data_IF_820244623292
#
_entry.id   IF_820244623292
#
_cell.length_a   1.000
_cell.length_b   1.000
_cell.length_c   1.000
_cell.angle_alpha   90.00
_cell.angle_beta   90.00
_cell.angle_gamma   90.00
#
_symmetry.space_group_name_H-M   'P 1'
#
loop_
_entity.id
_entity.type
_entity.pdbx_description
1 polymer ?
#
# COMPACT_ATOMS: atom_id res chain seq x y z
N UNK A 1 17.53 3.91 -13.91
CA UNK A 1 16.28 5.05 -14.31
C UNK A 1 15.06 4.14 -15.12
N UNK A 2 13.76 3.71 -14.13
CA UNK A 2 12.68 3.38 -14.61
C UNK A 2 11.94 3.52 -13.94
N UNK A 3 11.44 4.52 -15.02
CA UNK A 3 9.86 5.67 -15.22
C UNK A 3 8.60 4.28 -14.56
N UNK A 4 8.24 4.07 -13.07
CA UNK A 4 7.36 3.74 -13.34
C UNK A 4 6.18 4.42 -13.96
N UNK A 5 5.53 4.27 -15.04
CA UNK A 5 4.87 4.64 -15.97
C UNK A 5 3.18 4.66 -14.68
N UNK A 6 2.85 5.51 -14.06
CA UNK A 6 1.22 5.59 -13.22
C UNK A 6 0.25 5.66 -14.42
N UNK A 7 -0.06 4.96 -15.74
CA UNK A 7 -0.38 4.96 -16.80
C UNK A 7 -1.56 3.51 -16.92
N UNK A 8 -0.84 2.33 -16.41
CA UNK A 8 -1.76 1.80 -16.80
C UNK A 8 -2.11 0.41 -15.71
N UNK A 9 -3.31 1.18 -14.71
CA UNK A 9 -4.07 0.06 -13.80
C UNK A 9 -5.02 -0.15 -15.07
N UNK A 10 -5.24 -1.23 -15.66
CA UNK A 10 -6.77 -1.78 -16.12
C UNK A 10 -7.57 -1.95 -15.02
N UNK A 11 -8.69 -1.52 -14.67
CA UNK A 11 -9.72 -1.63 -14.28
C UNK A 11 -10.68 -2.51 -14.69
N UNK A 12 -10.68 -3.48 -14.31
CA UNK A 12 -11.76 -4.99 -15.30
C UNK A 12 -12.22 -5.66 -14.01
N UNK A 13 -13.58 -5.93 -13.98
CA UNK A 13 -14.34 -7.21 -13.91
C UNK A 13 -15.51 -6.79 -14.81
N UNK A 14 -16.03 -8.13 -14.76
CA UNK A 14 -16.90 -8.51 -15.82
C UNK A 14 -17.82 -7.86 -16.34
N UNK A 15 -18.64 -6.75 -15.94
CA UNK A 15 -19.48 -5.29 -15.71
C UNK A 15 -18.84 -4.36 -16.13
N UNK A 16 -17.46 -4.05 -16.23
CA UNK A 16 -16.59 -2.95 -16.23
C UNK A 16 -16.54 -1.41 -15.78
N UNK A 17 -17.19 -1.53 -14.05
CA UNK A 17 -16.94 -0.50 -13.15
C UNK A 17 -16.42 -1.34 -12.18
N UNK A 18 -15.39 -0.46 -11.09
CA UNK A 18 -15.45 -0.46 -9.94
C UNK A 18 -15.96 -0.13 -8.71
N UNK A 19 -16.70 -0.64 -7.84
CA UNK A 19 -17.35 0.10 -6.33
C UNK A 19 -16.81 1.22 -5.90
N UNK A 20 -17.62 2.21 -6.24
CA UNK A 20 -17.00 3.59 -5.64
C UNK A 20 -16.93 4.01 -4.38
N UNK A 21 -15.84 4.43 -3.84
CA UNK A 21 -15.87 4.44 -2.11
C UNK A 21 -16.35 5.76 -1.93
N UNK A 22 -17.48 5.29 -0.44
CA UNK A 22 -17.94 6.68 0.17
C UNK A 22 -17.57 6.92 0.99
N UNK A 23 -16.65 8.32 0.61
CA UNK A 23 -15.61 8.77 2.02
C UNK A 23 -16.29 10.22 2.08
N UNK A 24 -16.39 10.28 3.70
CA UNK A 24 -16.54 11.83 4.05
C UNK A 24 -15.18 12.76 3.48
N UNK A 25 -15.70 14.11 3.33
CA UNK A 25 -14.98 15.27 2.94
C UNK A 25 -13.70 14.99 4.12
N UNK A 26 -13.71 14.99 5.41
CA UNK A 26 -12.98 15.09 6.53
C UNK A 26 -11.73 13.64 6.00
N UNK A 27 -12.24 12.67 5.44
CA UNK A 27 -11.30 11.68 5.20
C UNK A 27 -10.84 11.63 4.03
N UNK A 28 -11.13 12.46 2.64
CA UNK A 28 -10.67 12.96 1.47
C UNK A 28 -9.94 13.80 1.38
N UNK A 29 -9.67 14.89 2.45
CA UNK A 29 -8.71 15.41 2.86
C UNK A 29 -7.14 14.64 3.91
N UNK A 30 -7.87 13.72 3.98
CA UNK A 30 -6.32 13.28 4.72
C UNK A 30 -5.94 12.37 3.33
N UNK A 31 -6.92 11.44 2.91
CA UNK A 31 -6.22 10.92 1.67
C UNK A 31 -5.44 11.80 0.67
N UNK A 32 -5.57 12.87 0.33
CA UNK A 32 -5.17 13.58 -0.14
C UNK A 32 -3.49 14.43 0.14
N UNK A 33 -3.74 14.47 1.80
CA UNK A 33 -2.52 14.56 2.19
C UNK A 33 -1.37 13.75 2.46
N UNK A 34 -1.70 12.30 2.69
CA UNK A 34 -0.53 11.91 3.17
C UNK A 34 -1.27 10.23 2.94
N UNK A 35 -2.02 9.87 1.55
CA UNK A 35 -1.95 8.42 0.91
C UNK A 35 -2.04 8.55 -0.37
N UNK A 36 -2.25 9.43 -0.93
CA UNK A 36 -2.49 9.74 -1.95
C UNK A 36 -0.75 9.71 -3.25
N UNK A 37 -0.79 8.57 -4.07
CA UNK A 37 0.55 9.21 -4.99
C UNK A 37 0.36 10.24 -5.58
N UNK A 38 1.96 11.09 -4.88
CA UNK A 38 1.85 12.78 -5.71
C UNK A 38 3.27 13.05 -6.87
N UNK A 39 2.68 13.52 -7.56
CA UNK A 39 4.00 14.46 -8.52
C UNK A 39 4.85 14.94 -7.31
N UNK A 40 6.34 14.88 -8.64
CA UNK A 40 7.38 15.63 -7.58
C UNK A 40 7.06 17.29 -7.26
N UNK A 41 6.33 17.54 -7.93
CA UNK A 41 5.00 19.08 -7.29
C UNK A 41 4.74 18.74 -6.19
N UNK A 42 4.05 17.38 -5.02
CA UNK A 42 3.69 17.36 -3.98
C UNK A 42 2.25 17.46 -4.78
N UNK A 43 1.62 17.21 -5.86
CA UNK A 43 0.36 16.86 -6.47
C UNK A 43 -0.36 15.73 -6.22
N UNK A 44 -1.49 15.11 -6.11
CA UNK A 44 -1.76 14.05 -5.95
C UNK A 44 -2.36 13.71 -7.35
N UNK A 45 -1.75 12.44 -7.81
CA UNK A 45 -1.48 12.06 -9.20
C UNK A 45 -2.64 11.06 -8.86
N UNK A 46 -3.35 10.31 -7.93
CA UNK A 46 -3.82 9.05 -7.64
C UNK A 46 -5.55 9.03 -7.01
N UNK A 47 -6.30 9.00 -7.13
CA UNK A 47 -7.88 9.00 -7.16
C UNK A 47 -7.85 7.63 -5.94
N UNK A 48 -8.93 8.20 -4.59
CA UNK A 48 -9.10 7.44 -3.46
C UNK A 48 -9.61 5.77 -4.11
N UNK A 49 -10.23 5.93 -5.25
CA UNK A 49 -10.57 4.35 -6.08
C UNK A 49 -8.92 3.75 -6.28
N UNK A 50 -8.14 4.79 -7.36
CA UNK A 50 -7.13 4.27 -7.92
C UNK A 50 -6.33 3.74 -6.71
N UNK A 51 -6.41 4.53 -5.27
CA UNK A 51 -4.98 4.14 -4.19
C UNK A 51 -5.98 2.40 -3.71
N UNK A 52 -6.75 2.48 -3.52
CA UNK A 52 -7.53 1.17 -3.08
C UNK A 52 -7.53 0.34 -4.02
N UNK A 53 -7.52 0.02 -5.37
CA UNK A 53 -7.04 -0.53 -6.24
C UNK A 53 -5.74 -0.67 -6.16
N UNK A 54 -4.55 0.01 -6.76
CA UNK A 54 -3.24 -0.32 -6.18
C UNK A 54 -3.21 -1.37 -5.28
N UNK A 55 -3.34 -0.99 -3.76
CA UNK A 55 -3.30 -1.52 -2.49
C UNK A 55 -3.92 -2.99 -2.87
N UNK A 56 -4.79 -3.28 -3.05
CA UNK A 56 -5.70 -4.40 -3.52
C UNK A 56 -5.16 -5.41 -4.28
N UNK A 57 -4.57 -4.65 -5.54
CA UNK A 57 -3.54 -5.27 -6.59
C UNK A 57 -2.25 -6.30 -6.20
N UNK A 58 -1.79 -5.05 -5.37
CA UNK A 58 -0.31 -5.36 -4.41
C UNK A 58 -0.36 -6.17 -3.77
N UNK A 59 -1.67 -6.33 -2.84
CA UNK A 59 -1.45 -7.60 -2.13
C UNK A 59 -2.17 -8.95 -2.32
N UNK A 60 -3.04 -9.05 -3.79
CA UNK A 60 -3.02 -9.78 -4.14
C UNK A 60 -1.93 -10.66 -5.06
N UNK A 61 -0.90 -10.42 -5.50
CA UNK A 61 0.10 -10.47 -5.76
C UNK A 61 0.84 -11.64 -5.04
N UNK A 62 0.54 -12.14 -3.68
CA UNK A 62 1.08 -12.63 -2.78
C UNK A 62 0.03 -14.59 -3.49
N UNK A 63 -1.12 -14.07 -3.87
CA UNK A 63 -1.98 -15.38 -4.15
C UNK A 63 -0.93 -16.28 -5.63
N UNK A 64 -0.45 -15.30 -5.85
CA UNK A 64 0.28 -16.16 -7.48
C UNK A 64 1.28 -17.21 -7.12
N UNK A 65 1.75 -16.94 -5.46
CA UNK A 65 2.45 -18.12 -4.74
C UNK A 65 1.92 -19.81 -4.75
N UNK A 66 0.74 -19.93 -4.72
CA UNK A 66 -0.18 -20.57 -4.84
C UNK A 66 -0.26 -21.06 -6.23
N UNK A 67 -0.03 -22.54 -6.43
CA UNK A 67 -0.21 -23.69 -7.35
C UNK A 67 -2.08 -23.80 -7.93
N UNK A 68 -2.66 -23.66 -7.02
CA UNK A 68 -3.82 -23.72 -6.71
C UNK A 68 -4.88 -23.49 -7.92
N UNK A 69 -4.46 -22.20 -8.57
CA UNK A 69 -5.75 -21.88 -9.41
C UNK A 69 -4.75 -20.67 -10.22
N UNK A 70 -5.69 -20.32 -11.39
CA UNK A 70 -4.89 -19.37 -12.51
C UNK A 70 -5.26 -18.32 -12.03
N UNK A 71 -6.62 -18.43 -11.67
CA UNK A 71 -7.18 -16.84 -11.27
C UNK A 71 -7.32 -15.94 -9.53
N UNK A 72 -6.68 -17.09 -8.86
CA UNK A 72 -6.50 -16.43 -7.33
C UNK A 72 -6.40 -14.93 -7.04
N UNK A 73 -5.25 -14.24 -8.32
CA UNK A 73 -4.96 -12.78 -8.11
C UNK A 73 -6.27 -12.06 -8.31
N UNK A 74 -7.25 -11.87 -9.12
CA UNK A 74 -8.44 -11.30 -9.80
C UNK A 74 -9.22 -11.76 -8.55
N UNK A 75 -9.43 -13.06 -8.23
CA UNK A 75 -10.73 -12.96 -7.29
C UNK A 75 -10.31 -12.58 -5.95
N UNK A 76 -8.72 -12.61 -5.46
CA UNK A 76 -8.21 -12.13 -4.11
C UNK A 76 -8.44 -10.36 -4.07
N UNK A 77 -7.88 -10.19 -5.18
CA UNK A 77 -7.66 -8.48 -5.42
C UNK A 77 -8.88 -7.91 -5.47
N UNK A 78 -9.79 -8.27 -6.39
CA UNK A 78 -11.33 -7.56 -6.24
C UNK A 78 -12.10 -7.67 -4.84
N UNK A 79 -11.89 -8.93 -4.00
CA UNK A 79 -11.96 -9.22 -2.55
C UNK A 79 -11.69 -8.33 -1.92
N UNK A 80 -10.31 -8.14 -1.81
CA UNK A 80 -9.66 -6.90 -0.87
C UNK A 80 -10.04 -5.47 -1.43
N UNK A 81 -10.04 -4.89 -2.91
CA UNK A 81 -10.18 -3.92 -3.19
C UNK A 81 -12.08 -3.68 -2.84
N UNK A 82 -13.05 -4.74 -2.30
CA UNK A 82 -14.53 -4.40 -2.20
C UNK A 82 -14.45 -4.44 -0.50
N UNK A 83 -13.81 -4.76 0.04
CA UNK A 83 -13.54 -4.86 1.92
C UNK A 83 -13.30 -3.46 2.31
N UNK A 84 -12.36 -3.01 1.13
CA UNK A 84 -11.62 -1.60 1.75
C UNK A 84 -12.91 -0.10 0.75
N UNK A 85 -12.83 -0.98 0.08
CA UNK A 85 -14.21 0.32 -0.68
C UNK A 85 -15.60 0.09 0.11
N UNK A 86 -15.93 -0.51 0.81
CA UNK A 86 -17.14 -0.39 1.48
C UNK A 86 -16.46 -0.04 3.51
N UNK A 87 -15.43 -0.21 3.93
CA UNK A 87 -14.63 0.72 5.08
C UNK A 87 -15.21 -0.71 5.69
N UNK A 88 -15.26 -2.28 5.53
CA UNK A 88 -15.17 -3.60 6.00
C UNK A 88 -13.83 -3.54 6.85
N UNK A 89 -12.81 -3.02 5.75
CA UNK A 89 -11.42 -3.79 6.55
C UNK A 89 -10.83 -2.66 5.73
N UNK A 90 -9.89 -2.54 6.80
CA UNK A 90 -8.78 -1.64 6.03
C UNK A 90 -6.82 -1.96 7.05
N UNK A 91 -6.43 -1.66 5.66
CA UNK A 91 -4.53 -2.40 6.27
C UNK A 91 -4.09 -0.99 6.58
N UNK A 92 -2.68 -1.02 7.64
CA UNK A 92 -2.60 0.24 8.09
C UNK A 92 -2.07 0.42 7.47
N UNK A 93 -1.79 2.34 7.95
CA UNK A 93 -1.12 3.10 7.15
C UNK A 93 0.35 2.81 6.62
N UNK A 94 1.70 2.16 6.21
CA UNK A 94 2.44 2.03 5.85
C UNK A 94 2.04 0.80 4.71
N UNK A 95 0.89 -0.03 5.24
CA UNK A 95 0.22 -0.51 3.27
C UNK A 95 -0.05 0.66 2.43
N UNK A 96 -1.38 1.11 3.11
CA UNK A 96 -1.72 2.54 2.23
C UNK A 96 -0.84 3.15 1.31
N UNK A 97 -0.18 3.48 2.19
CA UNK A 97 1.22 4.41 1.52
C UNK A 97 2.51 4.23 0.73
N UNK A 98 2.31 2.68 0.77
CA UNK A 98 3.68 2.15 0.42
C UNK A 98 3.33 0.86 -0.75
N UNK A 99 2.30 0.38 -0.58
CA UNK A 99 1.98 -1.03 -1.35
C UNK A 99 1.95 -0.37 -2.84
N UNK A 100 2.91 -0.64 -3.70
CA UNK A 100 3.02 -0.82 -5.32
C UNK A 100 3.56 0.53 -5.59
N UNK A 101 4.37 1.24 -4.90
CA UNK A 101 5.38 2.28 -4.71
C UNK A 101 6.81 1.37 -5.12
N UNK A 102 7.43 1.89 -5.64
CA UNK A 102 9.04 0.84 -6.17
C UNK A 102 9.41 -0.01 -5.19
N UNK A 103 10.47 -0.45 -5.46
CA UNK A 103 11.32 -1.24 -4.03
C UNK A 103 11.82 -0.30 -3.55
N UNK A 104 12.31 -0.69 -1.91
CA UNK A 104 11.54 -1.43 -1.34
C UNK A 104 10.50 -0.72 -0.49
N UNK A 105 8.85 -1.86 -0.38
CA UNK A 105 7.84 -1.42 -0.60
C UNK A 105 7.89 -2.07 1.43
N UNK A 106 7.76 -1.48 2.42
CA UNK A 106 7.62 -1.56 3.73
C UNK A 106 6.32 -1.23 4.24
N UNK A 107 5.63 -2.50 4.13
CA UNK A 107 4.32 -2.47 4.90
C UNK A 107 3.50 -2.66 6.10
N UNK A 108 4.61 -3.18 6.91
CA UNK A 108 4.33 -3.23 8.28
C UNK A 108 5.01 -1.93 8.90
N UNK A 109 3.66 -1.61 10.69
CA UNK A 109 3.80 -0.41 11.17
C UNK A 109 4.48 -1.18 12.20
N UNK A 110 4.73 -2.05 12.96
CA UNK A 110 5.73 -2.53 13.73
C UNK A 110 6.82 -3.22 14.28
N UNK A 111 7.52 -2.70 14.77
CA UNK A 111 9.18 -3.71 14.61
C UNK A 111 9.29 -3.73 16.10
N UNK A 112 9.88 -4.76 16.36
CA UNK A 112 10.81 -4.83 18.02
C UNK A 112 12.34 -5.04 18.00
N UNK A 113 13.04 -3.79 17.71
CA UNK A 113 14.62 -4.13 18.05
C UNK A 113 15.08 -4.73 18.96
N UNK A 114 16.21 -5.77 19.18
CA UNK A 114 17.24 -5.96 20.57
C UNK A 114 17.99 -4.75 20.98
N UNK A 115 18.53 -4.90 21.64
CA UNK A 115 19.51 -3.49 22.88
C UNK A 115 19.96 -4.96 23.59
N UNK A 116 21.37 -5.09 23.76
CA UNK A 116 22.09 -5.85 24.11
C UNK A 116 23.14 -5.12 24.76
N UNK A 117 23.82 -5.23 26.29
CA UNK A 117 24.47 -4.42 26.91
C UNK A 117 25.80 -4.52 26.05
N UNK A 118 25.99 -3.72 25.05
CA UNK A 118 27.22 -3.41 24.16
C UNK A 118 26.86 -2.16 23.61
N UNK A 119 28.12 -1.08 23.83
CA UNK A 119 28.04 -0.08 22.71
C UNK A 119 27.50 0.07 21.18
N UNK A 120 28.74 -1.53 21.04
CA UNK A 120 28.25 -1.69 19.26
C UNK A 120 26.89 -2.04 19.19
N UNK A 121 26.00 -2.84 20.25
CA UNK A 121 24.89 -3.16 19.98
C UNK A 121 23.39 -2.43 19.70
N UNK A 122 23.72 -1.36 20.68
CA UNK A 122 23.32 0.56 20.87
C UNK A 122 22.88 1.39 20.04
N UNK A 123 24.28 1.22 19.45
CA UNK A 123 24.20 2.08 18.05
C UNK A 123 23.69 0.93 16.52
N UNK A 124 23.84 0.07 16.68
CA UNK A 124 23.06 -0.85 15.69
C UNK A 124 21.78 -0.86 15.64
N UNK A 125 20.93 -0.95 17.00
CA UNK A 125 19.55 -0.60 17.23
C UNK A 125 19.21 0.71 17.11
N UNK A 126 20.08 1.89 17.06
CA UNK A 126 19.66 3.57 16.44
C UNK A 126 19.63 3.26 15.25
N UNK A 127 20.44 2.82 14.56
CA UNK A 127 20.61 2.81 12.89
C UNK A 127 19.71 1.98 12.56
N UNK A 128 19.12 0.27 13.17
CA UNK A 128 17.96 -0.04 12.59
C UNK A 128 17.11 0.86 12.67
N UNK A 129 17.20 1.52 13.58
CA UNK A 129 15.63 2.73 13.90
C UNK A 129 15.32 3.39 13.03
N UNK A 130 16.35 4.17 12.88
CA UNK A 130 16.37 5.21 11.76
C UNK A 130 16.07 4.79 10.20
N UNK A 131 16.37 3.20 10.05
CA UNK A 131 16.44 2.88 8.70
C UNK A 131 14.57 2.81 8.59
N UNK A 132 13.73 1.85 9.40
CA UNK A 132 12.72 1.41 9.84
C UNK A 132 12.07 3.00 9.96
N UNK A 133 12.22 4.36 10.45
CA UNK A 133 11.52 5.50 10.28
C UNK A 133 11.47 5.76 8.88
N UNK A 134 12.73 5.62 8.29
CA UNK A 134 13.11 6.28 6.86
C UNK A 134 12.07 5.82 6.22
N UNK A 135 11.45 4.80 5.80
CA UNK A 135 10.08 3.79 5.16
C UNK A 135 8.93 4.19 6.27
N UNK A 136 8.54 4.57 7.24
CA UNK A 136 7.08 5.12 8.05
C UNK A 136 7.05 3.63 8.94
N UNK A 137 7.73 2.54 9.11
CA UNK A 137 7.51 2.03 10.38
C UNK A 137 8.12 2.38 11.80
#
# INVERSE_FOLDING_TARGET
MTTLNAQNFELTRADGELEVPQFTRNALVVLEKRYLIKDDNGQPIETPQGMLWRVASNIAEAERNFVASKHRYEEFRDKFYRLMARCEFMPNSPTLMNAGKGRPQQLSACFVIPVEDSIDSIFDAVKHAAIIHKTGG
#
